data_IF_929917666525
#
_entry.id   IF_929917666525
#
_cell.length_a   1.000
_cell.length_b   1.000
_cell.length_c   1.000
_cell.angle_alpha   90.00
_cell.angle_beta   90.00
_cell.angle_gamma   90.00
#
_symmetry.space_group_name_H-M   'P 1'
#
loop_
_entity.id
_entity.type
_entity.pdbx_description
1 polymer ?
#
# COMPACT_ATOMS: atom_id res chain seq x y z
N UNK A 1 7.61 -12.04 17.53
CA UNK A 1 7.39 -12.85 15.92
C UNK A 1 5.58 -12.27 16.13
N UNK A 2 5.01 -12.23 16.94
CA UNK A 2 3.32 -11.89 16.95
C UNK A 2 3.42 -10.27 15.98
N UNK A 3 4.37 -9.20 15.88
CA UNK A 3 4.22 -8.13 15.39
C UNK A 3 4.26 -7.81 13.98
N UNK A 4 3.81 -8.85 13.11
CA UNK A 4 4.42 -8.77 11.65
C UNK A 4 2.76 -9.73 11.03
N UNK A 5 1.79 -10.28 11.31
CA UNK A 5 1.03 -10.74 10.83
C UNK A 5 0.47 -9.76 10.28
N UNK A 6 0.04 -8.72 10.40
CA UNK A 6 -1.61 -7.50 9.92
C UNK A 6 -0.74 -7.63 8.46
N UNK A 7 0.28 -6.68 8.01
CA UNK A 7 0.70 -6.54 6.84
C UNK A 7 0.81 -7.81 5.52
N UNK A 8 0.84 -9.38 5.84
CA UNK A 8 0.82 -9.99 5.75
C UNK A 8 -0.68 -10.81 5.35
N UNK A 9 -1.38 -10.48 6.19
CA UNK A 9 -2.54 -10.97 6.15
C UNK A 9 -3.60 -9.35 5.16
N UNK A 10 -2.64 -8.47 4.85
CA UNK A 10 -3.49 -7.38 3.99
C UNK A 10 -3.46 -7.81 2.60
N UNK A 11 -2.05 -8.53 2.30
CA UNK A 11 -1.55 -9.04 1.45
C UNK A 11 -2.72 -10.30 1.01
N UNK A 12 -2.76 -11.38 1.57
CA UNK A 12 -3.12 -12.78 0.94
C UNK A 12 -4.87 -12.14 0.78
N UNK A 13 -5.43 -10.96 2.00
CA UNK A 13 -6.62 -10.79 1.72
C UNK A 13 -7.00 -10.09 0.08
N UNK A 14 -6.34 -8.80 -0.11
CA UNK A 14 -6.58 -8.37 -1.43
C UNK A 14 -6.72 -9.83 -2.27
N UNK A 15 -5.61 -10.48 -2.58
CA UNK A 15 -5.45 -11.31 -3.47
C UNK A 15 -6.82 -12.06 -3.49
N UNK A 16 -7.58 -12.55 -2.26
CA UNK A 16 -8.98 -13.31 -1.59
C UNK A 16 -9.80 -12.37 -2.29
N UNK A 17 -9.95 -10.81 -1.96
CA UNK A 17 -10.90 -10.00 -2.58
C UNK A 17 -10.92 -9.87 -4.07
N UNK A 18 -10.35 -10.00 -5.06
CA UNK A 18 -9.57 -10.33 -6.16
C UNK A 18 -10.36 -11.31 -7.12
N UNK A 19 -9.86 -12.60 -6.45
CA UNK A 19 -10.63 -14.15 -6.56
C UNK A 19 -12.16 -14.00 -6.34
N UNK A 20 -12.49 -13.54 -5.00
CA UNK A 20 -14.18 -13.46 -4.74
C UNK A 20 -14.82 -13.14 -6.11
N UNK A 21 -14.64 -11.61 -6.49
CA UNK A 21 -15.02 -10.66 -7.25
C UNK A 21 -14.96 -11.10 -8.98
N UNK A 22 -13.96 -11.86 -8.95
CA UNK A 22 -13.40 -12.61 -10.12
C UNK A 22 -14.96 -13.91 -10.41
N UNK A 23 -14.83 -14.63 -9.33
CA UNK A 23 -15.91 -16.08 -9.50
C UNK A 23 -16.88 -16.01 -8.92
N UNK A 24 -17.96 -14.53 -8.46
CA UNK A 24 -19.26 -14.18 -8.32
C UNK A 24 -20.08 -13.88 -9.74
N UNK A 25 -20.37 -14.92 -10.03
CA UNK A 25 -21.68 -14.69 -11.09
C UNK A 25 -22.67 -16.32 -10.51
N UNK A 26 -23.02 -16.23 -9.53
CA UNK A 26 -24.42 -17.24 -9.26
C UNK A 26 -25.07 -16.76 -8.52
N UNK A 27 -26.16 -16.21 -8.52
CA UNK A 27 -27.47 -16.46 -7.40
C UNK A 27 -28.06 -15.70 -6.27
N UNK A 28 -28.04 -14.49 -6.03
CA UNK A 28 -29.23 -13.74 -4.77
C UNK A 28 -28.53 -14.11 -3.26
N UNK A 29 -27.94 -15.56 -2.93
CA UNK A 29 -27.71 -15.51 -1.44
C UNK A 29 -26.57 -14.68 -1.54
N UNK A 30 -25.79 -15.28 -2.21
CA UNK A 30 -24.09 -14.49 -2.27
C UNK A 30 -23.81 -13.17 -2.21
N UNK A 31 -24.77 -12.04 -2.80
CA UNK A 31 -24.78 -11.11 -2.69
C UNK A 31 -24.93 -10.16 -0.79
N UNK A 32 -25.37 -10.79 -0.03
CA UNK A 32 -25.20 -10.38 1.74
C UNK A 32 -24.46 -10.99 2.04
N UNK A 33 -23.40 -12.39 1.57
CA UNK A 33 -21.96 -12.31 1.48
C UNK A 33 -21.23 -11.83 1.47
N UNK A 34 -21.17 -11.11 -0.25
CA UNK A 34 -20.44 -10.36 -0.67
C UNK A 34 -20.08 -8.77 0.19
N UNK A 35 -21.52 -8.16 0.85
CA UNK A 35 -21.67 -7.09 1.85
C UNK A 35 -20.67 -7.45 2.82
N UNK A 36 -20.97 -8.36 3.81
CA UNK A 36 -20.27 -8.89 5.29
C UNK A 36 -18.98 -9.04 4.52
N UNK A 37 -18.23 -9.30 3.49
CA UNK A 37 -16.87 -9.11 3.03
C UNK A 37 -16.49 -8.31 2.82
N UNK A 38 -17.35 -7.10 2.59
CA UNK A 38 -16.75 -5.53 2.04
C UNK A 38 -16.36 -4.89 3.42
N UNK A 39 -17.68 -5.20 4.25
CA UNK A 39 -17.33 -4.57 5.51
C UNK A 39 -16.53 -5.54 6.34
N UNK A 40 -15.72 -6.22 6.28
CA UNK A 40 -14.61 -7.47 6.90
C UNK A 40 -13.07 -6.78 6.33
N UNK A 41 -13.41 -6.38 4.87
CA UNK A 41 -11.94 -6.21 4.27
C UNK A 41 -11.80 -4.14 4.54
N UNK A 42 -13.40 -3.51 4.69
CA UNK A 42 -12.79 -1.94 4.92
C UNK A 42 -12.00 -2.26 6.88
N UNK A 43 -12.78 -3.16 7.77
CA UNK A 43 -11.91 -3.23 9.02
C UNK A 43 -10.35 -3.46 8.87
N UNK A 44 -10.36 -4.75 7.93
CA UNK A 44 -8.79 -4.75 7.85
C UNK A 44 -8.04 -3.46 7.18
N UNK A 45 -8.53 -3.08 6.59
CA UNK A 45 -7.81 -1.72 5.32
C UNK A 45 -7.99 -1.26 6.97
N UNK A 46 -8.35 -0.16 7.31
CA UNK A 46 -8.26 0.85 8.68
C UNK A 46 -7.20 0.30 9.54
N UNK A 47 -7.28 -1.23 10.35
CA UNK A 47 -6.49 -1.87 10.91
C UNK A 47 -4.81 -1.76 10.55
N UNK A 48 -4.59 -2.15 9.29
CA UNK A 48 -3.75 -1.82 8.73
C UNK A 48 -3.16 -0.80 8.60
N UNK A 49 -3.90 0.65 8.65
CA UNK A 49 -3.61 1.91 7.98
C UNK A 49 -3.34 2.46 9.54
N UNK A 50 -3.71 1.68 10.84
CA UNK A 50 -3.58 2.03 11.97
C UNK A 50 -2.23 1.42 13.20
N UNK A 51 -1.37 0.56 12.43
CA UNK A 51 -0.94 -0.50 12.84
C UNK A 51 0.54 0.55 12.99
N UNK A 52 0.82 0.67 11.68
CA UNK A 52 1.91 1.48 11.65
C UNK A 52 2.40 2.80 12.69
N UNK A 53 1.18 3.55 12.73
CA UNK A 53 1.68 4.57 14.10
C UNK A 53 1.83 3.83 15.38
N UNK A 54 0.97 2.94 15.77
CA UNK A 54 1.17 2.03 16.94
C UNK A 54 2.73 1.42 17.07
N UNK A 55 3.27 1.20 15.99
CA UNK A 55 4.62 0.64 15.41
C UNK A 55 6.00 1.68 15.44
N UNK A 56 5.40 2.79 15.27
CA UNK A 56 6.12 3.84 15.13
C UNK A 56 6.22 4.55 16.93
N UNK A 57 4.71 4.67 17.44
CA UNK A 57 4.80 4.75 18.91
C UNK A 57 5.50 4.25 19.53
N UNK A 58 5.49 2.84 19.57
CA UNK A 58 6.59 1.85 20.53
C UNK A 58 7.66 2.12 20.14
N UNK A 59 8.53 2.98 19.02
CA UNK A 59 10.11 2.80 19.02
C UNK A 59 10.50 1.83 17.92
N UNK A 60 10.03 0.78 17.05
CA UNK A 60 10.63 0.38 15.96
C UNK A 60 11.42 0.70 15.06
N UNK A 61 12.44 -0.26 14.89
CA UNK A 61 13.55 0.52 13.74
C UNK A 61 13.19 0.73 12.84
N UNK A 62 13.29 1.91 12.39
CA UNK A 62 12.91 2.73 11.03
C UNK A 62 13.38 1.29 9.30
N UNK A 63 14.11 0.74 9.91
CA UNK A 63 14.55 -0.24 8.54
C UNK A 63 13.44 -1.37 8.74
N UNK A 64 12.63 -1.37 9.64
CA UNK A 64 11.44 -2.95 9.31
C UNK A 64 10.15 -1.97 9.13
N UNK A 65 10.03 -0.58 9.04
CA UNK A 65 8.55 -0.09 8.63
C UNK A 65 9.38 0.33 7.27
N UNK A 66 10.07 0.81 7.00
CA UNK A 66 10.54 0.69 5.52
C UNK A 66 10.48 -0.16 4.75
N UNK A 67 10.80 -1.56 5.20
CA UNK A 67 10.97 -3.06 4.73
C UNK A 67 9.83 -3.16 4.47
N UNK A 68 8.73 -3.50 5.25
CA UNK A 68 7.37 -3.63 5.29
C UNK A 68 6.20 -2.68 3.99
N UNK A 69 7.04 -1.37 3.65
CA UNK A 69 6.14 -0.45 3.17
C UNK A 69 6.88 -0.68 1.76
N UNK A 70 8.21 -1.05 1.14
CA UNK A 70 8.94 -1.61 0.22
C UNK A 70 7.93 -3.04 -0.27
N UNK A 71 8.19 -3.96 0.53
CA UNK A 71 7.29 -5.30 0.28
C UNK A 71 5.58 -5.08 -0.30
N UNK A 72 4.93 -3.72 0.42
CA UNK A 72 3.40 -3.93 0.30
C UNK A 72 3.66 -3.07 -1.01
N UNK A 73 4.23 -2.55 -1.91
CA UNK A 73 4.30 -1.84 -2.77
C UNK A 73 4.35 -2.88 -3.77
N UNK A 74 5.83 -3.67 -3.61
CA UNK A 74 6.41 -4.68 -4.38
C UNK A 74 5.15 -5.43 -4.35
N UNK A 75 4.73 -6.31 -3.81
CA UNK A 75 3.61 -7.40 -3.95
C UNK A 75 2.38 -6.72 -4.84
N UNK A 76 1.86 -5.45 -4.57
CA UNK A 76 0.90 -4.37 -5.35
C UNK A 76 1.23 -4.38 -6.63
N UNK A 77 2.61 -4.30 -6.99
CA UNK A 77 3.08 -3.95 -8.66
C UNK A 77 1.88 -4.80 -9.79
N UNK A 78 1.80 -6.29 -9.59
CA UNK A 78 1.15 -6.51 -10.51
C UNK A 78 -0.56 -6.25 -10.62
N UNK A 79 -1.13 -6.23 -9.27
CA UNK A 79 -2.61 -5.38 -9.62
C UNK A 79 -2.60 -3.61 -9.68
N UNK A 80 -1.57 -3.13 -9.86
CA UNK A 80 -1.26 -1.57 -10.15
C UNK A 80 -1.07 -2.23 -12.28
N UNK A 81 -0.27 -2.64 -12.77
CA UNK A 81 0.16 -2.67 -14.05
C UNK A 81 -1.49 -3.64 -14.70
N UNK A 82 -2.67 -4.36 -14.00
CA UNK A 82 -3.28 -4.73 -14.29
C UNK A 82 -5.01 -3.61 -14.28
N UNK A 83 -4.59 -2.95 -13.17
CA UNK A 83 -5.47 -1.88 -13.17
C UNK A 83 -5.10 -0.63 -14.07
N UNK A 84 -3.93 -0.18 -14.30
CA UNK A 84 -3.48 0.58 -15.15
C UNK A 84 -3.63 0.44 -17.02
N UNK A 85 -3.60 -1.14 -17.39
CA UNK A 85 -3.72 -1.54 -18.40
C UNK A 85 -5.40 -1.07 -19.04
N UNK A 86 -6.14 -2.53 -17.56
CA UNK A 86 -7.59 -2.09 -17.77
C UNK A 86 -7.87 -0.56 -18.05
N UNK A 87 -7.76 0.64 -17.48
CA UNK A 87 -8.05 1.94 -17.04
C UNK A 87 -7.88 2.44 -18.18
N UNK A 88 -6.39 2.32 -18.92
CA UNK A 88 -6.21 3.19 -20.20
C UNK A 88 -6.96 2.56 -21.50
N UNK A 89 -7.38 0.83 -21.38
CA UNK A 89 -8.37 0.70 -22.37
C UNK A 89 -9.59 0.93 -22.21
N UNK A 90 -10.13 1.41 -21.24
CA UNK A 90 -11.77 2.08 -20.60
C UNK A 90 -11.42 3.47 -21.54
N UNK A 91 -9.91 4.09 -21.07
CA UNK A 91 -10.35 5.38 -22.29
C UNK A 91 -10.58 5.35 -23.26
N UNK A 92 -10.69 4.51 -24.34
CA UNK A 92 -10.21 4.75 -25.79
C UNK A 92 -11.95 4.52 -25.72
N UNK A 93 -12.96 4.33 -24.50
CA UNK A 93 -14.44 3.91 -25.36
C UNK A 93 -15.34 5.42 -25.19
N UNK A 94 -15.90 5.33 -26.46
CA UNK A 94 -15.80 6.60 -27.18
C UNK A 94 -17.56 7.02 -26.35
N UNK A 95 -17.46 7.45 -25.23
CA UNK A 95 -19.04 7.79 -24.95
C UNK A 95 -18.68 8.86 -23.25
N UNK A 96 -17.50 9.34 -22.80
CA UNK A 96 -17.29 10.02 -21.71
C UNK A 96 -17.23 8.54 -20.24
N UNK A 97 -18.05 7.56 -20.60
CA UNK A 97 -18.20 6.80 -19.02
C UNK A 97 -16.64 5.81 -19.11
N UNK A 98 -15.88 5.83 -20.36
CA UNK A 98 -14.54 5.12 -19.58
C UNK A 98 -13.57 5.99 -18.86
N UNK A 99 -13.80 7.48 -19.13
CA UNK A 99 -13.20 8.64 -18.24
C UNK A 99 -13.44 8.19 -17.15
N UNK A 100 -15.13 7.92 -16.52
CA UNK A 100 -15.90 7.52 -14.97
C UNK A 100 -15.37 6.89 -14.71
N UNK A 101 -15.17 5.70 -15.19
CA UNK A 101 -14.26 4.28 -14.98
C UNK A 101 -13.09 4.16 -14.78
N UNK A 102 -12.51 4.79 -15.34
CA UNK A 102 -10.44 5.30 -14.89
C UNK A 102 -10.82 5.80 -14.05
N UNK A 103 -11.78 6.80 -13.56
CA UNK A 103 -11.14 7.58 -12.28
C UNK A 103 -11.65 7.08 -11.13
N UNK A 104 -12.57 5.87 -11.36
CA UNK A 104 -12.98 4.78 -10.25
C UNK A 104 -12.15 4.10 -10.02
N UNK A 105 -11.45 3.44 -10.79
CA UNK A 105 -10.08 2.60 -10.90
C UNK A 105 -9.17 3.19 -10.07
N UNK A 106 -9.06 4.27 -10.65
CA UNK A 106 -7.41 5.51 -10.15
C UNK A 106 -8.00 5.59 -8.44
N UNK A 107 -9.15 5.84 -8.32
CA UNK A 107 -9.68 6.36 -6.85
C UNK A 107 -9.49 4.53 -5.83
N UNK A 108 -9.40 3.95 -6.25
CA UNK A 108 -9.66 2.53 -6.16
C UNK A 108 -8.18 2.11 -5.52
N UNK A 109 -7.17 2.38 -6.78
CA UNK A 109 -5.75 2.24 -6.30
C UNK A 109 -5.09 3.15 -5.63
N UNK A 110 -5.50 4.80 -5.23
CA UNK A 110 -5.25 5.40 -4.34
C UNK A 110 -5.64 4.58 -3.14
N UNK A 111 -7.06 4.36 -2.79
CA UNK A 111 -7.07 3.52 -1.74
C UNK A 111 -5.89 2.36 -1.08
N UNK A 112 -6.11 1.41 -1.98
CA UNK A 112 -5.08 0.18 -2.44
C UNK A 112 -3.54 0.90 -1.48
N UNK A 113 -3.43 2.20 -2.16
CA UNK A 113 -1.91 2.89 -2.14
C UNK A 113 -1.80 3.52 -0.40
N UNK A 114 -2.95 3.43 0.22
CA UNK A 114 -3.05 4.74 1.33
C UNK A 114 -2.06 3.55 2.81
N UNK A 115 -2.49 2.45 2.78
CA UNK A 115 -1.90 1.77 3.75
C UNK A 115 -0.59 1.30 3.64
N UNK A 116 -0.04 1.10 2.44
CA UNK A 116 1.87 1.10 2.28
C UNK A 116 2.54 2.09 2.83
N UNK A 117 1.74 3.72 2.17
CA UNK A 117 2.36 4.93 1.99
C UNK A 117 2.33 5.30 3.51
N UNK A 118 1.50 5.05 4.44
CA UNK A 118 1.66 4.92 6.26
C UNK A 118 2.43 4.42 6.62
N UNK A 119 3.23 3.00 6.34
CA UNK A 119 4.65 2.50 6.54
C UNK A 119 5.55 3.23 6.17
N UNK A 120 5.55 3.61 4.84
CA UNK A 120 6.31 4.92 4.24
C UNK A 120 6.78 5.68 5.11
N UNK A 121 5.27 6.61 5.26
CA UNK A 121 5.85 8.07 6.26
C UNK A 121 6.32 7.91 7.47
N UNK A 122 6.08 6.74 8.38
CA UNK A 122 6.30 6.59 9.63
C UNK A 122 7.57 6.06 9.64
N UNK A 123 7.60 5.24 8.61
CA UNK A 123 9.30 4.43 8.39
C UNK A 123 10.53 5.85 8.19
N UNK A 124 9.90 7.18 7.20
CA UNK A 124 10.79 8.19 7.27
C UNK A 124 10.55 9.18 8.25
N UNK A 125 9.61 9.69 9.09
CA UNK A 125 9.60 10.37 10.34
C UNK A 125 10.98 9.39 11.72
N UNK A 126 10.63 8.37 11.62
CA UNK A 126 11.46 7.42 12.24
C UNK A 126 12.70 7.39 12.00
N UNK A 127 12.99 7.05 11.16
CA UNK A 127 14.67 7.69 10.39
C UNK A 127 14.69 8.37 10.76
N UNK A 128 14.16 9.67 10.84
CA UNK A 128 14.66 10.58 11.05
C UNK A 128 14.98 10.97 12.18
N UNK A 129 14.29 10.93 13.26
CA UNK A 129 14.15 10.81 14.46
C UNK A 129 15.22 10.08 14.70
N UNK A 130 15.82 8.87 14.61
CA UNK A 130 17.11 8.22 14.50
C UNK A 130 18.36 8.78 13.92
N UNK A 131 18.20 10.24 13.37
CA UNK A 131 19.28 10.84 12.50
C UNK A 131 19.98 9.99 11.35
N UNK A 132 19.33 9.21 10.36
CA UNK A 132 19.81 8.21 9.40
C UNK A 132 19.48 9.10 8.33
N UNK A 133 18.59 9.94 7.91
CA UNK A 133 18.35 10.59 7.00
C UNK A 133 18.19 12.15 7.07
N UNK A 134 18.66 13.15 6.37
CA UNK A 134 18.47 14.61 6.28
C UNK A 134 16.81 14.84 6.32
N UNK A 135 16.23 16.25 6.83
CA UNK A 135 14.93 16.65 6.58
C UNK A 135 14.46 16.88 4.87
N UNK A 136 15.82 17.31 4.42
CA UNK A 136 15.82 17.47 2.79
C UNK A 136 14.63 16.02 2.12
N UNK A 137 16.08 14.41 2.53
CA UNK A 137 15.43 13.91 2.08
C UNK A 137 14.24 13.17 2.72
N UNK A 138 14.05 13.67 3.96
CA UNK A 138 12.58 13.24 4.53
C UNK A 138 11.33 13.69 3.41
N UNK A 139 11.30 15.08 3.16
CA UNK A 139 10.35 15.77 2.35
C UNK A 139 10.42 15.19 0.76
N UNK A 140 11.55 15.14 0.42
CA UNK A 140 11.39 14.66 -1.12
C UNK A 140 11.09 13.51 -1.10
N UNK A 141 11.32 12.69 -0.15
CA UNK A 141 11.05 11.36 -0.41
C UNK A 141 9.10 10.87 0.51
N UNK A 142 8.95 11.57 1.14
CA UNK A 142 7.42 12.09 1.26
C UNK A 142 6.58 12.43 0.17
N UNK A 143 7.06 13.57 -0.50
CA UNK A 143 6.22 13.53 -2.04
C UNK A 143 6.83 12.63 -2.73
N UNK A 144 7.93 11.77 -3.40
CA UNK A 144 7.83 10.87 -4.32
C UNK A 144 7.15 9.49 -3.95
N UNK A 145 6.59 9.57 -2.83
CA UNK A 145 5.91 8.50 -1.76
C UNK A 145 4.18 8.87 -2.88
N UNK A 146 3.68 9.94 -3.42
CA UNK A 146 2.75 9.88 -4.10
C UNK A 146 2.33 9.81 -5.48
N UNK A 147 3.75 9.46 -6.08
CA UNK A 147 3.99 9.27 -7.37
C UNK A 147 4.33 7.70 -7.84
N UNK A 148 3.20 7.33 -8.63
CA UNK A 148 2.71 5.71 -9.10
C UNK A 148 4.09 4.79 -9.09
N UNK A 149 5.04 5.68 -10.01
CA UNK A 149 6.31 4.85 -10.33
C UNK A 149 7.79 5.04 -9.59
N UNK A 150 7.76 6.32 -8.86
CA UNK A 150 8.71 6.93 -8.29
C UNK A 150 8.63 6.45 -6.69
N UNK A 151 7.36 5.94 -6.32
CA UNK A 151 7.31 5.83 -5.14
C UNK A 151 7.39 4.25 -4.17
N UNK A 152 7.46 3.40 -5.58
CA UNK A 152 8.17 2.15 -5.14
C UNK A 152 9.96 2.17 -5.41
N UNK A 153 10.84 3.26 -6.23
CA UNK A 153 11.48 3.53 -6.36
C UNK A 153 12.35 3.98 -4.98
N UNK A 154 11.47 4.92 -4.64
CA UNK A 154 11.64 5.85 -3.52
C UNK A 154 11.72 4.79 -1.77
N UNK A 155 11.01 3.75 -1.70
CA UNK A 155 10.73 3.05 -0.86
C UNK A 155 12.04 1.98 -0.80
N UNK A 156 12.28 1.37 -2.23
CA UNK A 156 13.63 0.58 -2.01
C UNK A 156 15.14 1.18 -1.86
N UNK A 157 14.81 2.58 -2.19
CA UNK A 157 16.34 3.62 -1.71
C UNK A 157 15.94 4.14 -0.62
N UNK A 158 14.93 4.15 0.12
CA UNK A 158 15.36 4.90 1.41
C UNK A 158 14.88 3.45 2.77
N UNK A 159 14.46 2.04 1.90
CA UNK A 159 15.19 0.80 2.68
C UNK A 159 16.14 0.58 2.47
N UNK A 160 16.64 0.75 1.81
CA UNK A 160 18.64 0.83 1.07
C UNK A 160 19.69 1.13 1.96
N UNK A 161 18.98 2.90 2.27
CA UNK A 161 19.70 3.82 2.99
C UNK A 161 19.54 3.80 4.93
N UNK A 162 18.45 3.49 5.01
CA UNK A 162 18.45 2.50 6.08
C UNK A 162 18.79 1.65 6.60
N UNK A 163 19.03 0.94 5.87
CA UNK A 163 19.77 -0.62 6.13
C UNK A 163 21.18 -0.20 6.05
N UNK A 164 21.44 0.44 5.35
CA UNK A 164 23.39 0.78 5.31
C UNK A 164 23.78 1.36 6.51
N UNK A 165 22.90 2.44 6.73
CA UNK A 165 22.95 3.37 8.15
C UNK A 165 23.03 2.22 9.76
N UNK A 166 21.74 1.02 9.57
CA UNK A 166 22.23 0.28 10.69
C UNK A 166 22.51 -0.59 10.62
N UNK A 167 23.76 -0.95 9.35
CA UNK A 167 25.06 -1.75 9.58
C UNK A 167 26.04 -1.35 9.71
N UNK A 168 26.19 0.54 9.73
CA UNK A 168 27.62 1.22 10.15
C UNK A 168 27.71 1.51 11.65
N UNK A 169 26.29 1.47 12.09
CA UNK A 169 26.00 1.57 13.80
C UNK A 169 26.46 0.34 14.75
N UNK A 170 26.85 -0.69 14.07
CA UNK A 170 27.01 -1.99 14.61
C UNK A 170 28.39 -2.30 14.75
#
# INVERSE_FOLDING_TARGET
MKKRILPIMLIIWTYLLILITFKGNHKGVLANLNLIFIVISIIFFISNMIYPFILAKHGESSTTLLFWDMLLKLCNIPIYIVVFMFGSIMMIWPLGFGVVIALFLAIFDFIMLLPSSMYGVNGIVQAYKEKKITKLTAVVNCILHFLFCLDVISAIVMFCIAKSKSKLNK
#
